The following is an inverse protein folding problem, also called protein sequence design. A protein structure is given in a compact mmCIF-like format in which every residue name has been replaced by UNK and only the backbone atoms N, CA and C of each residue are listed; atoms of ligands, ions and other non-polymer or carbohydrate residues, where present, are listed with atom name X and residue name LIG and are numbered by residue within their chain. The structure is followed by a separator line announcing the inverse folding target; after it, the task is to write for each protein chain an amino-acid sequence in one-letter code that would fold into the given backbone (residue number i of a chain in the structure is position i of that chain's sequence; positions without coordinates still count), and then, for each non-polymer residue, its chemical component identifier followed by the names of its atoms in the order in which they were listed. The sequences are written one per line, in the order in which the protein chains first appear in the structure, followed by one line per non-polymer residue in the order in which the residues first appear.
data_IF_641081816751
#
_entry.id   IF_641081816751
#
_cell.length_a   1.000
_cell.length_b   1.000
_cell.length_c   1.000
_cell.angle_alpha   90.00
_cell.angle_beta   90.00
_cell.angle_gamma   90.00
#
_symmetry.space_group_name_H-M   'P 1'
#
loop_
_entity.id
_entity.type
_entity.pdbx_description
1 polymer ?
#
# COMPACT_ATOMS: atom_id res chain seq x y z
N UNK A 1 14.25 -14.55 -11.28
CA UNK A 1 14.62 -15.18 -10.18
C UNK A 1 13.73 -16.39 -9.71
N UNK A 2 14.31 -17.57 -9.97
CA UNK A 2 13.27 -18.61 -9.74
C UNK A 2 14.15 -19.30 -8.39
N UNK A 3 12.99 -19.79 -7.21
CA UNK A 3 13.36 -20.63 -6.16
C UNK A 3 12.51 -21.80 -5.72
N UNK A 4 12.87 -22.61 -5.76
CA UNK A 4 12.35 -24.07 -5.77
C UNK A 4 12.78 -24.45 -4.48
N UNK A 5 11.97 -25.57 -3.52
CA UNK A 5 12.70 -26.34 -2.17
C UNK A 5 12.86 -25.05 -1.36
N UNK A 6 12.55 -24.32 -1.45
CA UNK A 6 12.64 -23.09 0.01
C UNK A 6 11.21 -23.62 1.15
N UNK A 7 11.89 -23.05 2.15
CA UNK A 7 11.27 -23.08 3.32
C UNK A 7 10.71 -21.67 3.55
N UNK A 8 11.29 -20.32 3.25
CA UNK A 8 10.63 -19.35 3.08
C UNK A 8 10.74 -18.65 1.37
N UNK A 9 9.96 -17.97 1.31
CA UNK A 9 10.22 -16.94 -0.19
C UNK A 9 9.36 -15.61 0.16
N UNK A 10 10.19 -14.64 -0.50
CA UNK A 10 9.81 -13.29 -0.56
C UNK A 10 9.31 -13.00 -1.89
N UNK A 11 7.49 -12.69 -2.16
CA UNK A 11 7.15 -13.19 -3.24
C UNK A 11 6.24 -11.56 -3.12
N UNK A 12 6.05 -11.15 -4.29
CA UNK A 12 5.03 -9.90 -4.37
C UNK A 12 5.28 -9.01 -3.39
N UNK A 13 6.25 -9.00 -2.38
CA UNK A 13 6.31 -8.09 -1.36
C UNK A 13 5.68 -8.69 0.27
N UNK A 14 5.27 -10.05 -0.60
CA UNK A 14 4.94 -10.80 0.91
C UNK A 14 6.39 -12.30 1.75
N UNK A 15 6.26 -12.22 2.52
CA UNK A 15 6.98 -13.45 2.91
C UNK A 15 6.44 -14.12 2.97
N UNK A 16 6.54 -15.53 2.56
CA UNK A 16 5.64 -17.12 2.43
C UNK A 16 6.60 -17.92 3.09
N UNK A 17 5.99 -18.16 4.46
CA UNK A 17 6.79 -18.74 5.40
C UNK A 17 5.97 -20.27 5.89
N UNK A 18 5.81 -21.93 6.04
CA UNK A 18 5.11 -22.44 6.41
C UNK A 18 3.43 -22.16 6.63
N UNK A 19 3.22 -21.72 5.23
CA UNK A 19 1.46 -21.71 4.57
C UNK A 19 1.59 -20.46 5.41
N UNK A 20 1.86 -19.33 5.96
CA UNK A 20 1.73 -17.92 6.32
C UNK A 20 1.88 -17.34 5.95
N UNK A 21 1.45 -16.34 5.16
CA UNK A 21 1.62 -14.72 4.78
C UNK A 21 1.76 -13.77 5.04
N UNK A 22 2.95 -12.89 5.80
CA UNK A 22 3.43 -12.13 6.12
C UNK A 22 3.51 -10.67 5.05
N UNK A 23 2.89 -9.77 5.74
CA UNK A 23 4.30 -8.75 4.32
C UNK A 23 5.40 -8.67 5.09
N UNK A 24 6.21 -8.62 3.39
CA UNK A 24 7.64 -8.52 3.82
C UNK A 24 8.31 -7.62 4.32
N UNK A 25 8.99 -7.34 5.30
CA UNK A 25 9.63 -6.29 5.95
C UNK A 25 10.12 -5.07 5.68
N UNK A 26 11.06 -5.41 4.36
CA UNK A 26 11.11 -4.59 3.48
C UNK A 26 10.57 -3.47 3.05
N UNK A 27 9.15 -4.03 2.41
CA UNK A 27 8.20 -2.75 2.31
C UNK A 27 7.45 -2.66 3.31
N UNK A 28 7.40 -2.60 4.30
CA UNK A 28 6.56 -1.94 5.20
C UNK A 28 7.81 -0.93 5.70
N UNK A 29 9.01 -1.32 5.92
CA UNK A 29 10.39 -0.15 6.48
C UNK A 29 10.15 0.78 4.96
N UNK A 30 9.43 0.48 3.66
CA UNK A 30 9.63 1.62 2.35
C UNK A 30 8.53 2.23 3.05
N UNK A 31 7.23 1.78 3.17
CA UNK A 31 6.50 2.55 3.70
C UNK A 31 6.54 3.13 4.97
N UNK A 32 6.97 2.90 5.94
CA UNK A 32 7.44 3.62 7.12
C UNK A 32 8.27 4.80 7.19
N UNK A 33 8.96 4.47 6.53
CA UNK A 33 10.70 5.35 6.05
C UNK A 33 9.94 6.60 4.92
N UNK A 34 8.34 6.69 4.57
CA UNK A 34 8.36 7.67 3.90
C UNK A 34 8.21 9.17 4.62
N UNK A 35 9.14 10.00 3.74
CA UNK A 35 8.77 11.18 4.68
C UNK A 35 7.79 11.52 4.58
N UNK A 36 7.57 12.39 5.65
CA UNK A 36 6.55 13.09 6.49
C UNK A 36 5.49 13.72 5.02
N UNK A 37 4.04 13.50 4.74
CA UNK A 37 3.40 13.55 4.28
C UNK A 37 3.28 15.16 3.60
N UNK A 38 3.74 16.23 3.13
CA UNK A 38 3.53 17.32 3.11
C UNK A 38 2.18 17.66 2.08
N UNK A 39 1.60 16.77 1.29
CA UNK A 39 1.02 16.97 0.21
C UNK A 39 -0.26 15.83 -0.01
N UNK A 40 -1.47 16.51 -0.26
CA UNK A 40 -2.69 15.55 -0.41
C UNK A 40 -2.22 14.38 -1.25
N UNK A 41 -1.56 14.55 -2.38
CA UNK A 41 -1.18 13.66 -3.49
C UNK A 41 -0.28 12.35 -2.35
N UNK A 42 0.61 12.91 -2.08
CA UNK A 42 1.58 12.11 -1.08
C UNK A 42 0.91 10.76 -0.23
N UNK A 43 -0.17 11.90 0.71
CA UNK A 43 -1.51 11.28 1.52
C UNK A 43 -2.07 10.01 0.96
N UNK A 44 -2.49 10.51 -0.76
CA UNK A 44 -2.90 9.37 -1.02
C UNK A 44 -2.23 8.25 -1.88
N UNK A 45 -1.15 8.31 -2.07
CA UNK A 45 -0.17 7.44 -2.35
C UNK A 45 0.04 6.65 -1.30
N UNK A 46 0.18 6.83 -0.01
CA UNK A 46 0.63 6.28 0.94
C UNK A 46 -0.57 5.50 0.90
N UNK A 47 -1.74 6.16 1.42
CA UNK A 47 -3.05 5.05 1.53
C UNK A 47 -3.52 4.18 0.65
N UNK A 48 -3.16 4.18 -0.87
CA UNK A 48 -2.89 3.17 -1.27
C UNK A 48 -1.83 2.65 -1.66
N UNK A 49 -0.93 2.54 -1.15
CA UNK A 49 0.21 2.05 -0.80
C UNK A 49 -0.40 0.78 0.48
N UNK A 50 -0.44 1.28 1.36
CA UNK A 50 -1.47 0.78 2.47
C UNK A 50 -2.19 -0.05 2.37
N UNK A 51 -3.19 0.00 1.68
CA UNK A 51 -4.54 -0.54 1.09
C UNK A 51 -4.00 -2.19 0.71
N UNK A 52 -2.82 -2.38 0.32
CA UNK A 52 -2.49 -3.29 -0.76
C UNK A 52 -2.32 -4.49 0.52
N UNK A 53 -2.02 -3.84 1.80
CA UNK A 53 -1.64 -4.67 2.97
C UNK A 53 -2.93 -4.58 4.03
N UNK A 54 -4.26 -4.10 3.50
CA UNK A 54 -5.36 -3.95 4.48
C UNK A 54 -5.65 -5.30 5.02
N UNK A 55 -5.08 -6.38 4.78
CA UNK A 55 -5.86 -7.57 5.32
C UNK A 55 -4.86 -7.56 6.54
N UNK A 56 -3.94 -7.07 7.10
CA UNK A 56 -2.92 -7.03 8.12
C UNK A 56 -3.29 -5.78 9.11
N UNK A 57 -4.04 -5.32 8.67
CA UNK A 57 -4.70 -3.81 9.40
C UNK A 57 -5.85 -3.77 10.14
N UNK A 58 -6.46 -4.02 11.27
CA UNK A 58 -7.78 -4.30 11.69
C UNK A 58 -8.28 -2.59 11.68
N UNK A 59 -9.50 -2.26 10.63
CA UNK A 59 -10.29 -1.29 11.34
C UNK A 59 -9.65 -0.18 10.01
N UNK A 60 -8.50 -1.11 8.93
CA UNK A 60 -7.86 0.23 8.08
C UNK A 60 -8.94 0.73 7.81
N UNK A 61 -10.31 0.58 6.97
CA UNK A 61 -11.27 1.64 6.21
C UNK A 61 -11.77 3.05 7.55
N UNK A 62 -11.62 2.23 8.97
CA UNK A 62 -11.89 3.78 9.53
C UNK A 62 -10.67 4.68 10.08
N UNK A 63 -9.63 4.27 9.75
CA UNK A 63 -8.07 4.53 9.63
C UNK A 63 -8.41 5.63 8.43
N UNK A 64 -8.22 4.87 7.32
CA UNK A 64 -7.88 5.81 5.97
C UNK A 64 -9.32 6.44 5.74
N UNK A 65 -10.46 6.49 6.39
CA UNK A 65 -11.08 7.05 6.09
C UNK A 65 -11.40 9.06 6.39
N UNK A 66 -10.26 9.02 7.60
CA UNK A 66 -9.74 10.41 7.92
C UNK A 66 -9.06 11.00 6.79
N UNK A 67 -8.05 10.43 6.26
CA UNK A 67 -6.83 10.29 4.78
C UNK A 67 -7.52 10.73 3.47
N UNK A 68 -8.35 9.66 3.58
CA UNK A 68 -9.31 9.69 2.50
C UNK A 68 -10.50 11.07 1.85
N UNK A 69 -10.58 11.63 2.90
CA UNK A 69 -10.72 13.47 2.93
C UNK A 69 -10.37 14.23 1.89
N UNK A 70 -8.71 14.23 2.26
CA UNK A 70 -7.78 14.85 1.01
C UNK A 70 -7.23 13.94 -0.34
N UNK A 71 -7.97 13.01 -0.16
CA UNK A 71 -7.47 12.22 -1.77
C UNK A 71 -8.36 12.53 -2.51
N UNK A 72 -8.19 12.91 -3.64
CA UNK A 72 -9.12 13.72 -4.98
C UNK A 72 -9.29 12.10 -5.09
N UNK A 73 -10.59 12.26 -4.74
CA UNK A 73 -11.63 11.01 -5.39
C UNK A 73 -11.39 10.53 -6.84
N UNK A 74 -11.35 9.71 -7.45
CA UNK A 74 -11.27 9.47 -9.07
C UNK A 74 -12.41 10.19 -10.22
N UNK A 75 -13.08 10.76 -9.58
CA UNK A 75 -14.48 11.03 -10.38
C UNK A 75 -13.52 12.90 -10.40
N UNK A 76 -13.09 12.89 -9.85
CA UNK A 76 -12.50 14.56 -10.34
C UNK A 76 -11.12 14.04 -11.37
N UNK A 77 -10.26 12.68 -11.16
CA UNK A 77 -8.98 12.55 -11.96
C UNK A 77 -9.76 12.42 -13.35
N UNK A 78 -10.95 11.38 -13.69
CA UNK A 78 -11.57 11.48 -15.05
C UNK A 78 -11.35 12.70 -15.73
N UNK A 79 -12.16 13.77 -15.14
CA UNK A 79 -12.08 15.23 -15.73
C UNK A 79 -10.60 15.82 -16.66
N UNK A 80 -8.88 15.58 -15.74
CA UNK A 80 -7.85 15.70 -16.23
C UNK A 80 -7.53 15.39 -17.26
N UNK A 81 -7.88 14.11 -17.31
CA UNK A 81 -7.28 12.93 -18.65
C UNK A 81 -8.24 13.63 -19.93
N UNK A 82 -9.08 14.74 -20.04
CA UNK A 82 -9.94 14.98 -21.63
C UNK A 82 -9.51 16.24 -21.86
N UNK A 83 -8.65 16.27 -22.00
CA UNK A 83 -8.03 17.53 -22.97
C UNK A 83 -7.33 17.09 -24.18
N UNK A 84 -8.04 16.91 -24.92
CA UNK A 84 -7.70 16.65 -26.74
C UNK A 84 -6.72 18.47 -27.19
#
# INVERSE_FOLDING_TARGET
KYEIARTQTDYLGYNVKNGEIRPSPHNINGLLNTRLLQTSDEACKLVKAAEYYRKFIPNFSQIAKSLRKFVPTTRTQQRKGQKV
#
